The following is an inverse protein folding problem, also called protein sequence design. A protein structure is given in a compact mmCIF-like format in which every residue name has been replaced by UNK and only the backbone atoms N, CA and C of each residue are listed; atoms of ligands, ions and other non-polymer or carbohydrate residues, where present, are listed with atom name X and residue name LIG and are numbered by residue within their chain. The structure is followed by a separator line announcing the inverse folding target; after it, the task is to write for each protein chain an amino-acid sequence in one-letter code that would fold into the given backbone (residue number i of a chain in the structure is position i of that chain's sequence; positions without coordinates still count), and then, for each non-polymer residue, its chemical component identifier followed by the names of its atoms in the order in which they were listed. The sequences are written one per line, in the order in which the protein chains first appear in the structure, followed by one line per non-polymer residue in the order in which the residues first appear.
data_IF_442414396152
#
_entry.id   IF_442414396152
#
_cell.length_a   1.000
_cell.length_b   1.000
_cell.length_c   1.000
_cell.angle_alpha   90.00
_cell.angle_beta   90.00
_cell.angle_gamma   90.00
#
_symmetry.space_group_name_H-M   'P 1'
#
loop_
_entity.id
_entity.type
_entity.pdbx_description
1 polymer ?
#
# COMPACT_ATOMS: atom_id res chain seq x y z
N UNK A 1 -13.70 4.06 15.18
CA UNK A 1 -13.35 2.90 14.97
C UNK A 1 -11.68 2.60 15.36
N UNK A 2 -11.20 1.66 15.23
CA UNK A 2 -9.76 0.94 16.00
C UNK A 2 -9.37 0.09 15.45
N UNK A 3 -8.05 0.25 15.50
CA UNK A 3 -7.28 -1.28 15.28
C UNK A 3 -6.17 -1.45 16.09
N UNK A 4 -5.51 -2.94 15.91
CA UNK A 4 -4.55 -3.80 16.22
C UNK A 4 -3.83 -3.95 15.55
N UNK A 5 -2.57 -3.76 15.73
CA UNK A 5 -1.52 -4.20 14.78
C UNK A 5 0.01 -4.76 15.97
N UNK A 6 0.14 -6.16 14.99
CA UNK A 6 1.25 -6.83 15.68
C UNK A 6 2.50 -7.22 14.23
N UNK A 7 3.80 -6.59 14.74
CA UNK A 7 4.62 -6.87 13.63
C UNK A 7 5.55 -7.90 14.67
N UNK A 8 6.50 -9.07 13.99
CA UNK A 8 7.80 -9.40 14.08
C UNK A 8 8.43 -10.01 12.54
N UNK A 9 9.84 -9.48 13.22
CA UNK A 9 10.99 -9.71 12.08
C UNK A 9 11.17 -10.89 11.94
N UNK A 10 11.43 -11.44 10.59
CA UNK A 10 11.26 -10.81 9.54
C UNK A 10 9.87 -11.07 8.94
N UNK A 11 8.72 -10.18 8.30
CA UNK A 11 7.80 -10.10 7.85
C UNK A 11 6.80 -11.15 7.97
N UNK A 12 6.73 -11.28 9.13
CA UNK A 12 5.35 -11.62 10.24
C UNK A 12 4.65 -10.51 10.53
N UNK A 13 3.31 -10.16 10.22
CA UNK A 13 2.36 -9.23 11.07
C UNK A 13 0.98 -9.96 11.10
N UNK A 14 0.27 -8.98 11.81
CA UNK A 14 -1.36 -9.56 12.22
C UNK A 14 -1.71 -7.87 12.16
N UNK A 15 -3.38 -7.61 11.66
CA UNK A 15 -4.00 -6.72 11.75
C UNK A 15 -5.16 -6.87 12.35
N UNK A 16 -5.88 -6.44 13.11
CA UNK A 16 -7.63 -6.06 13.19
C UNK A 16 -8.20 -4.99 13.29
N UNK A 17 -9.16 -4.34 12.46
CA UNK A 17 -9.66 -3.62 12.11
C UNK A 17 -11.05 -3.78 12.94
N UNK A 18 -11.34 -2.67 13.76
CA UNK A 18 -12.70 -2.58 14.27
C UNK A 18 -13.26 -1.59 13.57
N UNK A 19 -14.88 -1.28 13.11
CA UNK A 19 -14.79 -0.04 12.49
C UNK A 19 -16.69 -0.70 12.19
N UNK A 20 -18.38 0.14 12.88
CA UNK A 20 -18.92 0.08 12.11
C UNK A 20 -19.68 -1.19 12.72
N UNK A 21 -19.03 -1.98 14.24
CA UNK A 21 -19.34 -3.16 14.09
C UNK A 21 -18.99 -4.29 13.65
N UNK A 22 -18.43 -4.11 12.44
CA UNK A 22 -17.62 -5.43 11.53
C UNK A 22 -16.23 -5.32 12.44
N UNK A 23 -15.50 -6.17 11.66
CA UNK A 23 -13.93 -6.44 12.52
C UNK A 23 -13.13 -7.19 10.54
N UNK A 24 -12.41 -6.76 10.37
CA UNK A 24 -11.55 -6.88 9.25
C UNK A 24 -10.65 -7.64 9.76
N UNK A 25 -9.82 -8.69 9.46
CA UNK A 25 -8.47 -8.96 10.24
C UNK A 25 -7.41 -9.53 8.39
N UNK A 26 -6.20 -9.30 8.50
CA UNK A 26 -5.41 -9.47 7.77
C UNK A 26 -3.92 -10.29 8.85
N UNK A 27 -3.25 -11.15 8.07
CA UNK A 27 -2.00 -11.21 8.38
C UNK A 27 -1.13 -11.91 7.23
N UNK A 28 0.29 -11.88 8.05
CA UNK A 28 1.02 -12.62 7.34
C UNK A 28 2.13 -13.51 8.57
N UNK A 29 2.41 -14.84 7.68
CA UNK A 29 3.32 -15.78 8.51
C UNK A 29 4.59 -15.33 7.93
N UNK A 30 5.12 -14.50 7.38
CA UNK A 30 6.26 -14.76 6.45
C UNK A 30 6.57 -15.46 5.25
N UNK A 31 5.44 -16.36 5.07
CA UNK A 31 5.18 -17.12 3.69
C UNK A 31 4.03 -16.61 2.72
N UNK A 32 2.93 -16.45 3.43
CA UNK A 32 1.72 -16.04 2.95
C UNK A 32 1.15 -15.10 3.88
N UNK A 33 0.23 -14.31 2.93
CA UNK A 33 0.19 -13.09 3.33
C UNK A 33 -1.92 -13.92 3.02
N UNK A 34 -2.80 -13.40 4.07
CA UNK A 34 -4.22 -13.95 3.99
C UNK A 34 -4.77 -12.52 4.56
N UNK A 35 -6.16 -12.48 4.54
CA UNK A 35 -7.39 -11.61 5.04
C UNK A 35 -8.39 -12.20 5.31
N UNK A 36 -9.49 -11.82 6.53
CA UNK A 36 -11.09 -12.01 6.78
C UNK A 36 -11.24 -10.74 6.42
N UNK A 37 -12.82 -10.60 5.81
CA UNK A 37 -13.68 -9.62 6.12
C UNK A 37 -15.25 -10.31 5.94
N UNK A 38 -15.98 -9.72 6.34
CA UNK A 38 -17.42 -10.24 6.52
C UNK A 38 -18.03 -10.69 5.90
N UNK A 39 -17.75 -10.16 4.66
CA UNK A 39 -18.52 -10.29 3.56
C UNK A 39 -17.41 -11.64 2.74
N UNK A 40 -16.31 -12.01 2.54
CA UNK A 40 -15.54 -12.56 1.96
C UNK A 40 -15.47 -14.09 2.75
N UNK A 41 -15.46 -13.71 4.10
CA UNK A 41 -14.97 -14.97 4.55
C UNK A 41 -12.78 -14.78 4.70
N UNK A 42 -12.93 -15.89 4.64
CA UNK A 42 -11.15 -16.18 5.20
C UNK A 42 -10.34 -15.95 3.60
N UNK A 43 -9.66 -15.70 2.84
CA UNK A 43 -9.09 -15.80 1.80
C UNK A 43 -6.92 -15.32 1.48
N UNK A 44 -6.32 -16.54 1.13
CA UNK A 44 -5.44 -16.52 1.12
C UNK A 44 -4.91 -15.88 0.16
N UNK A 45 -4.05 -15.05 0.17
CA UNK A 45 -3.19 -13.78 -1.16
C UNK A 45 -2.60 -14.82 -2.11
N UNK A 46 -2.34 -14.70 -3.00
CA UNK A 46 -2.03 -15.20 -4.08
C UNK A 46 0.03 -14.33 -4.17
N UNK A 47 0.96 -14.75 -4.25
CA UNK A 47 2.28 -14.24 -4.51
C UNK A 47 3.07 -14.27 -3.32
N UNK A 48 4.23 -13.74 -3.37
CA UNK A 48 5.39 -13.69 -2.49
C UNK A 48 4.58 -12.38 -1.08
N UNK A 49 4.56 -12.38 -0.40
CA UNK A 49 4.91 -11.74 0.87
C UNK A 49 4.75 -10.46 0.61
N UNK A 50 3.70 -9.53 1.18
CA UNK A 50 3.66 -8.21 0.97
C UNK A 50 3.93 -7.45 2.53
N UNK A 51 4.91 -6.16 2.48
CA UNK A 51 4.57 -5.74 3.65
C UNK A 51 3.47 -5.01 3.99
N UNK A 52 2.89 -4.50 4.99
CA UNK A 52 1.62 -4.08 5.12
C UNK A 52 1.66 -2.83 4.67
N UNK A 53 1.19 -2.72 3.14
CA UNK A 53 1.48 -1.25 2.81
C UNK A 53 0.70 -0.59 2.75
N UNK A 54 -0.91 -0.76 3.31
CA UNK A 54 -2.00 0.30 2.66
C UNK A 54 -2.42 0.88 3.78
N UNK A 55 -2.45 0.70 5.50
CA UNK A 55 -3.10 1.07 6.65
C UNK A 55 -2.12 2.03 7.31
N UNK A 56 -0.78 1.82 7.50
CA UNK A 56 0.06 1.67 8.75
C UNK A 56 1.06 1.72 7.75
N UNK A 57 1.16 2.98 7.17
CA UNK A 57 2.32 3.97 6.68
C UNK A 57 2.61 4.95 7.41
N UNK A 58 4.17 5.10 8.17
CA UNK A 58 4.22 6.05 8.96
C UNK A 58 4.64 4.92 10.75
N UNK A 59 3.98 4.38 11.05
CA UNK A 59 4.13 3.26 12.02
C UNK A 59 5.02 2.68 12.31
N UNK A 60 5.52 2.14 11.29
CA UNK A 60 6.74 1.41 10.60
C UNK A 60 7.63 1.98 9.87
N UNK A 61 8.68 2.86 10.57
CA UNK A 61 9.81 3.86 9.34
C UNK A 61 10.59 2.06 8.94
N UNK A 62 10.73 1.18 9.73
CA UNK A 62 11.80 0.35 9.18
C UNK A 62 11.35 -0.18 7.99
N UNK A 63 10.01 -1.21 8.30
CA UNK A 63 9.67 -1.41 6.79
C UNK A 63 9.21 -0.32 5.79
N UNK A 64 9.07 0.77 6.01
CA UNK A 64 9.40 1.84 5.01
C UNK A 64 10.50 1.82 3.98
N UNK A 65 11.41 1.53 5.11
CA UNK A 65 12.49 1.91 4.43
C UNK A 65 13.38 0.73 3.20
N UNK A 66 13.24 -0.26 3.99
CA UNK A 66 13.23 -1.77 3.30
C UNK A 66 12.50 -1.57 2.31
N UNK A 67 11.07 -1.03 1.77
CA UNK A 67 10.50 -1.00 1.01
C UNK A 67 10.81 -0.36 0.01
N UNK A 68 11.39 1.05 0.40
CA UNK A 68 12.21 1.72 -0.84
C UNK A 68 13.97 1.88 -1.02
N UNK A 69 14.48 0.44 -0.43
CA UNK A 69 15.34 0.25 -0.41
C UNK A 69 16.07 0.23 -1.84
N UNK A 70 15.16 -0.93 -2.93
CA UNK A 70 15.81 -0.73 -4.48
C UNK A 70 15.20 0.18 -5.20
N UNK A 71 14.62 1.35 -4.37
CA UNK A 71 13.69 2.41 -5.17
C UNK A 71 14.66 2.94 -5.98
N UNK A 72 14.32 3.75 -7.15
CA UNK A 72 14.74 5.12 -7.79
C UNK A 72 14.63 6.21 -7.97
N UNK A 73 15.61 7.22 -6.87
CA UNK A 73 15.41 8.55 -7.32
C UNK A 73 14.89 9.12 -8.64
N UNK A 74 14.37 9.86 -8.67
CA UNK A 74 12.97 10.02 -9.71
C UNK A 74 13.22 11.73 -10.42
N UNK A 75 13.39 12.67 -8.89
CA UNK A 75 12.94 14.17 -8.58
C UNK A 75 13.24 14.19 -6.71
N UNK A 76 12.93 15.34 -7.35
CA UNK A 76 12.19 16.32 -5.99
C UNK A 76 11.29 17.13 -6.52
N UNK A 77 10.31 17.75 -4.94
CA UNK A 77 9.40 18.26 -5.26
C UNK A 77 8.83 18.81 -3.78
N UNK A 78 8.52 20.11 -3.73
CA UNK A 78 7.49 21.02 -2.48
C UNK A 78 6.44 19.81 -2.40
N UNK A 79 6.34 19.30 -1.27
CA UNK A 79 4.84 18.75 -0.23
C UNK A 79 4.50 19.64 0.74
N UNK A 80 3.50 19.66 0.83
CA UNK A 80 2.56 20.79 1.74
C UNK A 80 3.81 21.46 2.43
N UNK A 81 4.65 22.69 1.22
CA UNK A 81 5.94 23.14 1.92
C UNK A 81 7.00 22.67 1.86
N UNK A 82 7.12 21.49 2.39
CA UNK A 82 8.85 20.42 2.62
C UNK A 82 8.92 20.27 1.77
N UNK A 83 10.35 20.69 1.07
CA UNK A 83 11.16 20.27 -0.04
C UNK A 83 11.88 18.77 0.27
N UNK A 84 11.14 17.57 -0.68
CA UNK A 84 11.14 16.13 -0.57
C UNK A 84 11.67 15.60 -1.42
N UNK A 85 13.10 14.79 -1.52
CA UNK A 85 13.16 14.21 -2.67
C UNK A 85 12.17 12.62 -3.15
N UNK A 86 11.99 12.18 -4.31
CA UNK A 86 11.15 11.54 -4.92
C UNK A 86 11.70 10.17 -5.26
N UNK A 87 11.20 8.87 -4.37
CA UNK A 87 11.56 7.31 -4.79
C UNK A 87 10.67 6.91 -5.14
N UNK A 88 10.94 6.26 -6.53
CA UNK A 88 9.67 5.73 -7.40
C UNK A 88 10.41 3.78 -7.40
N UNK A 89 9.26 2.61 -6.86
CA UNK A 89 9.31 1.74 -6.96
C UNK A 89 8.56 0.88 -7.43
N UNK A 90 8.86 0.52 -9.02
CA UNK A 90 8.17 -0.32 -9.85
C UNK A 90 8.05 -1.63 -9.52
N UNK A 91 7.01 -2.21 -9.20
CA UNK A 91 6.64 -3.71 -8.78
C UNK A 91 6.94 -4.65 -10.52
N UNK A 92 8.30 -5.55 -10.37
CA UNK A 92 8.66 -6.46 -11.23
C UNK A 92 7.49 -7.47 -11.81
N UNK A 93 7.93 -7.73 -13.07
CA UNK A 93 6.84 -8.72 -14.09
C UNK A 93 6.47 -9.51 -13.31
N UNK A 94 7.88 -10.61 -12.43
CA UNK A 94 7.58 -11.73 -12.42
C UNK A 94 6.48 -11.90 -10.46
N UNK A 95 6.45 -10.55 -10.02
CA UNK A 95 6.16 -10.73 -9.17
C UNK A 95 4.76 -10.23 -9.42
N UNK A 96 4.35 -9.31 -10.28
CA UNK A 96 3.11 -8.91 -10.76
C UNK A 96 2.36 -10.42 -11.49
N UNK A 97 2.91 -10.92 -12.01
CA UNK A 97 2.78 -12.61 -12.86
C UNK A 97 2.03 -13.06 -11.07
N UNK A 98 2.92 -13.33 -10.34
CA UNK A 98 2.59 -14.29 -9.19
C UNK A 98 1.80 -13.51 -8.29
N UNK A 99 1.41 -12.04 -8.36
CA UNK A 99 -0.18 -12.02 -8.02
C UNK A 99 -1.27 -12.00 -8.86
N UNK A 100 -1.16 -12.06 -10.19
CA UNK A 100 -2.48 -12.00 -10.56
C UNK A 100 -3.11 -13.97 -10.59
N UNK A 101 -4.69 -13.62 -10.45
CA UNK A 101 -5.63 -14.47 -9.80
C UNK A 101 -6.53 -14.51 -11.11
N UNK A 102 -6.91 -15.94 -11.03
CA UNK A 102 -8.14 -16.28 -12.19
C UNK A 102 -8.48 -15.31 -13.14
N UNK A 103 -9.42 -14.18 -13.25
CA UNK A 103 -9.62 -13.36 -14.41
C UNK A 103 -8.98 -12.14 -14.76
N UNK A 104 -8.43 -12.28 -13.10
CA UNK A 104 -7.41 -10.46 -13.31
C UNK A 104 -6.27 -10.40 -13.17
N UNK A 105 -5.22 -9.71 -14.23
CA UNK A 105 -4.03 -9.57 -14.33
C UNK A 105 -3.68 -8.22 -13.45
N UNK A 106 -2.60 -8.09 -12.67
CA UNK A 106 -2.57 -7.03 -12.54
C UNK A 106 -1.00 -6.28 -13.31
N UNK A 107 -1.36 -5.35 -14.15
CA UNK A 107 -0.86 -5.24 -15.45
C UNK A 107 0.57 -4.27 -14.75
N UNK A 108 0.42 -3.19 -13.83
CA UNK A 108 1.12 -2.46 -13.08
C UNK A 108 1.12 -2.08 -11.73
N UNK A 109 2.10 -2.05 -11.57
CA UNK A 109 2.14 -1.67 -9.60
C UNK A 109 3.13 -0.59 -9.40
N UNK A 110 3.09 0.65 -8.98
CA UNK A 110 4.02 1.75 -8.93
C UNK A 110 3.50 2.40 -7.63
N UNK A 111 4.56 2.84 -6.77
CA UNK A 111 4.87 3.61 -5.69
C UNK A 111 5.50 4.83 -5.60
N UNK A 112 4.81 5.99 -5.04
CA UNK A 112 5.80 7.28 -5.04
C UNK A 112 6.35 7.24 -3.84
N UNK A 113 6.98 7.17 -3.23
CA UNK A 113 7.45 8.13 -1.88
C UNK A 113 8.09 9.35 -1.75
N UNK A 114 7.45 10.44 -1.13
CA UNK A 114 8.16 11.86 -0.90
C UNK A 114 8.42 11.87 0.43
N UNK A 115 10.15 12.02 0.50
CA UNK A 115 10.51 11.81 1.83
C UNK A 115 11.59 13.10 1.92
N UNK A 116 11.06 13.80 3.35
CA UNK A 116 11.94 15.15 3.45
C UNK A 116 13.15 15.21 2.79
N UNK A 117 13.93 16.11 2.88
CA UNK A 117 15.06 16.50 2.43
C UNK A 117 15.84 16.99 4.01
N UNK A 118 14.80 16.93 4.35
CA UNK A 118 15.52 18.23 6.21
C UNK A 118 15.55 16.42 6.78
N UNK A 119 14.53 15.71 7.23
CA UNK A 119 14.17 14.96 8.29
C UNK A 119 14.23 13.23 7.86
N UNK A 120 14.56 13.12 6.21
CA UNK A 120 14.39 11.89 5.58
C UNK A 120 12.84 11.04 5.85
N UNK A 121 12.15 11.41 6.42
CA UNK A 121 10.37 11.07 6.73
C UNK A 121 9.72 10.60 6.08
N UNK A 122 8.76 9.83 5.80
CA UNK A 122 8.43 10.04 4.21
C UNK A 122 6.57 11.17 4.94
N UNK A 123 6.77 11.97 3.65
CA UNK A 123 5.65 13.26 3.82
C UNK A 123 4.50 12.21 3.25
N UNK A 124 4.31 12.04 2.17
CA UNK A 124 3.47 11.46 1.02
C UNK A 124 3.78 10.41 0.62
N UNK A 125 3.00 9.36 0.14
CA UNK A 125 3.27 7.91 -0.44
C UNK A 125 1.82 8.35 -1.65
N UNK A 126 2.52 7.42 -2.45
CA UNK A 126 1.16 7.56 -4.00
C UNK A 126 1.49 6.28 -4.02
N UNK A 127 0.50 5.61 -3.94
CA UNK A 127 -0.01 3.85 -4.61
C UNK A 127 -0.61 3.95 -6.06
N UNK A 128 -0.41 3.14 -7.04
CA UNK A 128 -1.41 2.80 -8.33
C UNK A 128 -0.82 1.55 -8.63
N UNK A 129 -1.94 1.12 -8.48
CA UNK A 129 -2.27 -0.54 -9.29
C UNK A 129 -3.17 -0.39 -9.87
N UNK A 130 -2.72 -0.97 -11.71
CA UNK A 130 -3.50 -1.07 -13.08
C UNK A 130 -3.87 -2.50 -13.12
N UNK A 131 -5.32 -3.06 -12.97
CA UNK A 131 -5.50 -3.86 -12.90
C UNK A 131 -6.28 -4.37 -14.48
N UNK A 132 -6.02 -5.65 -15.12
CA UNK A 132 -6.74 -5.50 -16.39
C UNK A 132 -7.12 -7.17 -15.81
N UNK A 133 -8.93 -6.92 -15.89
CA UNK A 133 -10.16 -8.25 -15.86
C UNK A 133 -10.60 -8.69 -17.57
N UNK A 134 -10.24 -9.70 -17.40
CA UNK A 134 -10.85 -10.46 -18.96
C UNK A 134 -11.38 -12.00 -18.40
N UNK A 135 -12.97 -12.07 -18.76
CA UNK A 135 -13.63 -13.27 -18.65
C UNK A 135 -13.74 -14.14 -19.74
N UNK A 136 -13.81 -15.30 -19.71
CA UNK A 136 -13.11 -16.02 -20.77
C UNK A 136 -14.50 -15.80 -21.68
N UNK A 137 -14.27 -15.55 -23.29
CA UNK A 137 -14.83 -14.92 -24.12
C UNK A 137 -15.62 -13.33 -24.49
N UNK A 138 -15.20 -12.57 -23.10
CA UNK A 138 -15.20 -11.14 -23.17
C UNK A 138 -14.15 -10.29 -23.32
N UNK A 139 -14.73 -8.99 -23.45
CA UNK A 139 -13.67 -7.85 -23.55
C UNK A 139 -13.25 -7.50 -22.21
N UNK A 140 -11.36 -7.17 -22.58
CA UNK A 140 -10.74 -6.91 -21.61
C UNK A 140 -11.44 -5.25 -20.72
N UNK A 141 -11.29 -5.48 -19.20
CA UNK A 141 -11.73 -4.36 -18.85
C UNK A 141 -10.52 -3.74 -18.33
N UNK A 142 -10.15 -2.63 -18.09
CA UNK A 142 -9.05 -2.14 -17.14
C UNK A 142 -9.36 -1.09 -16.03
N UNK A 143 -8.65 -1.23 -14.81
CA UNK A 143 -9.13 -0.50 -13.48
C UNK A 143 -7.77 -0.08 -12.59
N UNK A 144 -7.67 1.09 -12.59
CA UNK A 144 -6.64 1.79 -11.68
C UNK A 144 -6.96 2.11 -10.76
N UNK A 145 -6.99 1.57 -9.91
CA UNK A 145 -6.81 1.98 -8.03
C UNK A 145 -5.54 3.19 -7.46
N UNK A 146 -5.94 3.98 -7.15
CA UNK A 146 -4.78 4.68 -6.68
C UNK A 146 -5.50 5.27 -4.96
N UNK A 147 -3.96 5.23 -4.52
CA UNK A 147 -4.37 5.92 -2.97
C UNK A 147 -3.19 6.69 -3.08
N UNK A 148 -3.29 7.56 -2.17
CA UNK A 148 -2.89 9.01 -1.80
C UNK A 148 -2.95 8.79 -0.60
N UNK A 149 -1.53 8.68 0.35
CA UNK A 149 -1.78 9.24 1.70
C UNK A 149 -0.61 10.35 2.14
N UNK A 150 -0.86 11.07 2.63
CA UNK A 150 -0.44 11.81 3.34
C UNK A 150 0.36 11.62 5.01
N UNK A 151 1.40 11.48 5.63
CA UNK A 151 1.37 11.25 7.04
C UNK A 151 2.51 12.81 7.98
N UNK A 152 1.57 12.46 9.09
CA UNK A 152 1.64 14.12 9.71
C UNK A 152 1.52 13.60 11.31
N UNK A 153 2.34 14.54 12.05
CA UNK A 153 2.43 14.94 13.30
C UNK A 153 2.81 13.32 13.77
N UNK A 154 4.72 13.61 13.11
CA UNK A 154 5.24 12.62 13.54
C UNK A 154 6.15 12.91 14.99
N UNK A 155 6.02 12.06 15.65
CA UNK A 155 6.13 11.84 17.42
C UNK A 155 7.23 10.82 17.66
N UNK A 156 8.34 11.28 18.84
CA UNK A 156 9.45 10.11 19.23
C UNK A 156 8.96 9.39 19.97
N UNK A 157 8.68 8.06 19.82
CA UNK A 157 8.38 6.88 20.55
C UNK A 157 9.72 5.90 20.48
N UNK A 158 10.22 6.20 21.81
CA UNK A 158 10.70 5.16 21.98
C UNK A 158 12.08 5.54 21.48
N UNK A 159 12.67 6.77 20.87
CA UNK A 159 13.71 6.68 19.79
C UNK A 159 13.20 6.95 18.72
N UNK A 160 12.24 6.41 18.16
CA UNK A 160 11.65 5.72 17.11
C UNK A 160 10.61 6.82 16.66
N UNK A 161 10.98 7.60 15.19
CA UNK A 161 9.84 8.56 14.23
C UNK A 161 8.46 8.14 13.89
N UNK A 162 7.23 8.54 14.29
CA UNK A 162 6.32 7.45 13.92
C UNK A 162 5.19 8.75 13.65
N UNK A 163 4.46 8.24 12.63
CA UNK A 163 3.40 9.24 12.28
C UNK A 163 2.00 9.33 13.52
N UNK A 164 1.79 10.27 14.01
CA UNK A 164 0.67 10.06 14.43
C UNK A 164 -1.12 10.62 14.20
N UNK A 165 -0.67 11.00 13.06
CA UNK A 165 -1.88 11.55 12.21
C UNK A 165 -1.34 11.05 10.14
N UNK A 166 -2.36 11.58 9.81
CA UNK A 166 -2.34 11.34 8.24
C UNK A 166 -4.11 11.03 7.60
N UNK A 167 -3.79 10.75 6.28
CA UNK A 167 -4.92 10.80 5.46
C UNK A 167 -4.64 10.68 4.23
N UNK A 168 -5.38 8.98 3.54
CA UNK A 168 -5.65 8.67 2.75
C UNK A 168 -6.46 8.69 2.00
N UNK A 169 -7.06 9.38 0.49
CA UNK A 169 -7.32 9.06 -0.56
C UNK A 169 -7.33 8.07 -1.35
N UNK A 170 -8.35 7.38 -1.91
CA UNK A 170 -8.60 6.01 -2.40
C UNK A 170 -9.44 6.35 -3.83
N UNK A 171 -8.81 6.43 -4.86
CA UNK A 171 -9.56 6.32 -6.16
C UNK A 171 -9.72 4.77 -6.68
N UNK A 172 -10.65 4.84 -7.46
CA UNK A 172 -10.79 3.54 -8.59
C UNK A 172 -11.34 4.05 -9.56
N UNK A 173 -10.87 3.91 -10.95
CA UNK A 173 -10.93 4.57 -12.00
C UNK A 173 -11.82 3.37 -12.86
N UNK A 174 -12.14 3.03 -13.65
CA UNK A 174 -12.60 2.12 -15.06
C UNK A 174 -12.26 3.09 -15.82
N UNK A 175 -11.15 2.80 -17.02
CA UNK A 175 -10.67 2.75 -18.49
C UNK A 175 -11.97 3.00 -19.35
N UNK A 176 -12.49 3.89 -19.63
CA UNK A 176 -13.51 3.57 -20.83
C UNK A 176 -14.47 4.04 -20.62
N UNK A 177 -14.82 4.60 -18.75
CA UNK A 177 -15.79 5.71 -18.36
C UNK A 177 -15.31 6.95 -17.92
N UNK A 178 -16.58 7.30 -17.61
CA UNK A 178 -15.97 9.25 -17.51
C UNK A 178 -15.93 9.25 -15.98
N UNK A 179 -14.75 9.66 -15.54
CA UNK A 179 -14.69 9.66 -13.74
C UNK A 179 -15.65 9.87 -13.04
N UNK A 180 -16.40 9.20 -12.53
CA UNK A 180 -17.31 9.80 -11.40
C UNK A 180 -16.55 10.38 -10.41
N UNK A 181 -16.97 11.96 -10.64
CA UNK A 181 -16.19 12.89 -9.77
C UNK A 181 -16.78 13.24 -8.27
#
# INVERSE_FOLDING_TARGET
GGFVFWQMNPDMWYVELSVGGSKVRAGCNGKLVWRHTPWLGSHTAKGPVRPLRRALQGLDPRTTATMFAASKCVGEKKVNGEDCFILKLSTDPETLKARSEGPAEIVRHILFGYFSQRTGLLAQMEDSQLTRIQSNGGDAVYWETTINSSLEDYKQVEGIMIAHSGRSVVTLFRFGEVAMS
#
